data_IF_183798077526
#
_entry.id   IF_183798077526
#
_cell.length_a   1.000
_cell.length_b   1.000
_cell.length_c   1.000
_cell.angle_alpha   90.00
_cell.angle_beta   90.00
_cell.angle_gamma   90.00
#
_symmetry.space_group_name_H-M   'P 1'
#
loop_
_entity.id
_entity.type
_entity.pdbx_description
1 polymer ?
#
# COMPACT_ATOMS: atom_id res chain seq x y z
N UNK A 1 13.70 -3.52 18.57
CA UNK A 1 13.55 -2.12 18.53
C UNK A 1 13.65 -1.63 20.63
N UNK A 2 14.43 -0.09 20.69
CA UNK A 2 14.49 -0.06 21.98
C UNK A 2 12.97 0.27 22.59
N UNK A 3 13.10 0.08 24.12
CA UNK A 3 11.96 0.88 24.53
C UNK A 3 11.59 1.66 24.54
N UNK A 4 12.01 2.71 24.47
CA UNK A 4 11.95 3.94 24.21
C UNK A 4 12.00 4.42 22.71
N UNK A 5 11.97 5.16 21.88
CA UNK A 5 12.18 5.91 20.62
C UNK A 5 12.22 6.86 20.82
N UNK A 6 13.86 7.36 20.06
CA UNK A 6 14.24 9.31 20.11
C UNK A 6 13.34 9.92 19.47
N UNK A 7 12.63 9.39 18.44
CA UNK A 7 11.86 10.17 17.82
C UNK A 7 10.76 9.12 17.11
N UNK A 8 9.82 10.08 16.15
CA UNK A 8 8.98 9.45 15.10
C UNK A 8 9.17 10.23 14.14
N UNK A 9 9.13 9.88 13.41
CA UNK A 9 9.48 10.57 11.59
C UNK A 9 8.05 10.04 10.45
N UNK A 10 7.23 11.25 9.96
CA UNK A 10 6.17 9.88 9.23
C UNK A 10 7.09 10.46 7.56
N UNK A 11 6.66 9.66 6.83
CA UNK A 11 6.76 9.83 5.49
C UNK A 11 5.83 9.00 4.58
N UNK A 12 5.11 10.61 4.09
CA UNK A 12 4.34 9.63 2.84
C UNK A 12 4.05 9.42 2.00
N UNK A 13 3.60 8.33 1.03
CA UNK A 13 4.21 8.85 -0.55
C UNK A 13 2.75 9.44 -0.88
N UNK A 14 3.02 10.16 -2.05
CA UNK A 14 2.24 11.34 -2.11
C UNK A 14 1.59 11.28 -3.52
N UNK A 15 0.24 10.52 -3.34
CA UNK A 15 -0.27 10.35 -4.46
C UNK A 15 -0.10 8.78 -5.28
N UNK A 16 0.44 7.82 -3.94
CA UNK A 16 1.12 6.81 -4.47
C UNK A 16 0.45 5.98 -5.74
N UNK A 17 -0.39 5.46 -5.59
CA UNK A 17 -0.85 4.40 -6.65
C UNK A 17 -1.14 4.73 -7.78
N UNK A 18 -0.74 6.27 -7.93
CA UNK A 18 -0.96 6.97 -9.59
C UNK A 18 0.40 6.63 -10.33
N UNK A 19 1.66 6.64 -9.55
CA UNK A 19 2.79 5.96 -10.56
C UNK A 19 2.47 4.72 -10.66
N UNK A 20 2.05 3.88 -10.48
CA UNK A 20 1.50 2.51 -10.75
C UNK A 20 0.38 1.70 -11.70
N UNK A 21 0.02 2.97 -12.53
CA UNK A 21 -0.89 2.86 -13.34
C UNK A 21 -0.65 2.73 -15.34
N UNK A 22 0.75 2.96 -15.10
CA UNK A 22 1.05 2.93 -16.33
C UNK A 22 1.09 1.70 -17.43
N UNK A 23 0.92 0.37 -16.57
CA UNK A 23 0.87 -1.23 -17.67
C UNK A 23 -0.31 -1.90 -16.66
N UNK A 24 -1.31 -2.37 -17.55
CA UNK A 24 -2.09 -3.27 -16.47
C UNK A 24 -2.51 -4.93 -17.59
N UNK A 25 -2.74 -5.66 -16.81
CA UNK A 25 -3.74 -7.32 -17.41
C UNK A 25 -4.76 -6.80 -18.30
N UNK A 26 -4.36 -6.93 -19.60
CA UNK A 26 -5.00 -7.14 -20.34
C UNK A 26 -5.93 -8.61 -20.67
N UNK A 27 -7.04 -8.51 -21.05
CA UNK A 27 -7.41 -9.89 -22.17
C UNK A 27 -7.63 -11.16 -20.92
N UNK A 28 -8.15 -12.52 -21.23
CA UNK A 28 -8.03 -13.76 -19.91
C UNK A 28 -5.95 -13.92 -19.40
N UNK A 29 -6.39 -14.09 -18.97
CA UNK A 29 -4.94 -14.49 -17.88
C UNK A 29 -4.18 -16.12 -18.48
N UNK A 30 -2.86 -16.28 -18.82
CA UNK A 30 -2.58 -17.90 -19.01
C UNK A 30 -1.54 -18.22 -17.82
N UNK A 31 -2.52 -19.23 -17.65
CA UNK A 31 -1.43 -20.11 -16.17
C UNK A 31 -0.48 -20.61 -16.59
N UNK A 32 0.63 -20.53 -15.64
CA UNK A 32 2.31 -20.72 -16.19
C UNK A 32 2.30 -21.24 -14.94
N UNK A 33 2.41 -22.89 -15.05
CA UNK A 33 3.10 -23.87 -14.06
C UNK A 33 3.94 -23.56 -13.72
N UNK A 34 4.33 -24.38 -12.41
CA UNK A 34 6.46 -24.23 -11.96
C UNK A 34 6.92 -24.28 -13.14
N UNK A 35 6.77 -26.17 -13.62
CA UNK A 35 7.59 -26.65 -15.03
C UNK A 35 7.65 -25.64 -16.26
N UNK A 36 6.45 -24.60 -16.70
CA UNK A 36 6.47 -23.75 -17.82
C UNK A 36 7.04 -22.52 -17.63
N UNK A 37 7.26 -22.31 -16.36
CA UNK A 37 8.60 -20.82 -15.99
C UNK A 37 9.56 -21.41 -15.58
N UNK A 38 10.12 -22.47 -15.17
CA UNK A 38 11.51 -22.91 -15.46
C UNK A 38 12.15 -23.57 -16.74
N UNK A 39 11.05 -23.56 -17.70
CA UNK A 39 11.65 -24.03 -19.17
C UNK A 39 12.17 -22.66 -20.01
N UNK A 40 11.70 -21.17 -19.25
CA UNK A 40 12.07 -20.20 -19.78
C UNK A 40 13.36 -20.02 -19.68
N UNK A 41 13.98 -18.93 -21.02
CA UNK A 41 15.23 -18.64 -20.44
C UNK A 41 14.92 -17.43 -19.48
N UNK A 42 16.46 -16.95 -18.63
CA UNK A 42 16.26 -16.45 -17.49
C UNK A 42 15.52 -14.72 -18.04
N UNK A 43 15.75 -14.52 -19.05
CA UNK A 43 15.59 -13.32 -19.66
C UNK A 43 14.01 -12.86 -20.11
N UNK A 44 13.27 -14.20 -20.00
CA UNK A 44 12.10 -14.94 -19.97
C UNK A 44 10.97 -14.47 -19.13
N UNK A 45 12.24 -15.30 -17.77
CA UNK A 45 11.31 -15.55 -16.13
C UNK A 45 11.80 -13.88 -16.00
N UNK A 46 12.55 -13.67 -16.45
CA UNK A 46 12.83 -11.77 -15.94
C UNK A 46 11.34 -11.12 -16.93
N UNK A 47 11.30 -11.32 -17.87
CA UNK A 47 10.39 -10.45 -18.72
C UNK A 47 8.93 -10.82 -17.72
N UNK A 48 8.51 -12.22 -17.34
CA UNK A 48 7.15 -12.73 -17.01
C UNK A 48 6.85 -11.89 -15.55
N UNK A 49 8.16 -11.84 -14.92
CA UNK A 49 7.51 -10.93 -13.39
C UNK A 49 7.44 -9.44 -13.62
N UNK A 50 8.23 -8.45 -15.05
CA UNK A 50 7.76 -7.39 -15.15
C UNK A 50 6.40 -6.83 -15.61
N UNK A 51 6.30 -8.13 -16.20
CA UNK A 51 4.46 -8.10 -16.93
C UNK A 51 3.67 -7.74 -15.70
N UNK A 52 2.36 -7.65 -15.71
CA UNK A 52 1.36 -7.90 -15.41
C UNK A 52 1.10 -9.50 -15.23
N UNK A 53 1.69 -9.88 -13.52
CA UNK A 53 1.67 -10.94 -13.41
C UNK A 53 0.85 -11.78 -11.78
N UNK A 54 1.07 -12.70 -11.72
CA UNK A 54 0.54 -12.68 -10.13
C UNK A 54 1.16 -14.26 -9.80
N UNK A 55 1.23 -14.48 -8.57
CA UNK A 55 2.69 -15.73 -8.63
C UNK A 55 2.72 -16.42 -7.34
N UNK A 56 2.08 -17.76 -7.44
CA UNK A 56 1.80 -18.41 -6.54
C UNK A 56 3.44 -19.47 -5.80
N UNK A 57 4.18 -18.79 -5.06
CA UNK A 57 5.14 -18.72 -4.67
C UNK A 57 5.19 -19.43 -3.10
N UNK A 58 6.85 -20.20 -3.02
CA UNK A 58 7.23 -20.83 -1.98
C UNK A 58 8.37 -20.13 -1.48
N UNK A 59 8.22 -19.32 -0.23
CA UNK A 59 9.38 -18.02 -0.02
C UNK A 59 10.52 -18.75 1.28
N UNK A 60 11.32 -18.46 1.08
CA UNK A 60 12.49 -18.64 2.09
C UNK A 60 13.23 -17.08 2.48
N UNK A 61 12.75 -16.35 3.73
CA UNK A 61 13.81 -15.99 3.93
C UNK A 61 14.96 -15.81 4.47
N UNK A 62 15.98 -15.39 3.77
CA UNK A 62 17.84 -15.46 3.61
C UNK A 62 17.89 -15.86 5.26
N UNK A 63 19.14 -16.38 5.25
CA UNK A 63 19.42 -16.20 6.72
C UNK A 63 20.71 -15.25 7.23
N UNK A 64 20.47 -14.59 8.26
CA UNK A 64 21.14 -13.31 8.60
C UNK A 64 19.74 -12.18 8.31
N UNK A 65 18.80 -12.28 7.56
CA UNK A 65 17.88 -11.33 7.22
C UNK A 65 17.60 -10.50 8.87
N UNK A 66 17.06 -9.29 9.22
CA UNK A 66 17.31 -8.43 10.03
C UNK A 66 16.41 -7.32 9.49
N UNK A 67 15.71 -7.30 8.30
CA UNK A 67 14.93 -5.92 8.17
C UNK A 67 13.69 -6.57 7.81
N UNK A 68 12.63 -5.95 7.54
CA UNK A 68 11.26 -5.84 7.44
C UNK A 68 10.39 -6.93 6.19
N UNK A 69 9.96 -7.40 6.89
CA UNK A 69 9.53 -8.43 5.87
C UNK A 69 8.93 -8.27 4.48
N UNK A 70 9.22 -8.61 3.26
CA UNK A 70 8.98 -8.28 2.12
C UNK A 70 7.30 -8.57 1.25
N UNK A 71 7.45 -9.82 1.61
CA UNK A 71 5.91 -10.70 1.10
C UNK A 71 5.09 -10.58 2.22
N UNK A 72 3.81 -10.70 1.63
CA UNK A 72 2.78 -11.12 2.64
C UNK A 72 2.52 -13.00 2.68
N UNK A 73 2.91 -13.38 4.08
CA UNK A 73 2.05 -14.34 4.41
C UNK A 73 0.67 -14.35 4.96
N UNK A 74 -0.77 -15.20 4.50
CA UNK A 74 -1.28 -15.40 5.08
C UNK A 74 -1.96 -15.71 6.59
N UNK A 75 -2.64 -15.17 7.38
CA UNK A 75 -2.73 -14.76 8.47
C UNK A 75 -3.67 -15.57 9.45
N UNK A 76 -3.82 -16.25 10.18
CA UNK A 76 -4.98 -17.29 10.76
C UNK A 76 -5.83 -15.89 11.94
N UNK A 77 -7.10 -16.04 11.64
CA UNK A 77 -8.03 -15.14 12.57
C UNK A 77 -8.31 -13.41 11.59
N UNK A 78 -8.37 -12.61 12.42
CA UNK A 78 -9.43 -11.21 12.02
C UNK A 78 -8.06 -10.68 11.05
N UNK A 79 -6.61 -11.02 11.12
CA UNK A 79 -5.60 -10.10 10.62
C UNK A 79 -5.78 -11.48 8.54
N UNK A 80 -6.07 -10.59 7.50
CA UNK A 80 -6.04 -10.84 6.36
C UNK A 80 -4.16 -11.65 5.98
N UNK A 81 -3.46 -11.04 6.62
CA UNK A 81 -2.34 -11.32 6.06
C UNK A 81 -1.30 -10.90 7.54
N UNK A 82 -0.11 -11.28 7.58
CA UNK A 82 1.18 -10.84 8.05
C UNK A 82 2.18 -10.74 7.52
N UNK A 83 3.50 -9.90 7.63
CA UNK A 83 4.69 -9.94 7.21
C UNK A 83 5.93 -10.48 7.44
N UNK A 84 6.46 -11.84 7.51
CA UNK A 84 6.95 -12.84 8.00
C UNK A 84 8.62 -11.89 7.77
N UNK A 85 9.37 -12.39 8.83
CA UNK A 85 10.74 -11.67 8.12
C UNK A 85 11.82 -12.56 9.60
N UNK A 86 11.69 -13.50 10.04
CA UNK A 86 12.39 -13.95 10.41
C UNK A 86 13.65 -15.29 9.84
N UNK A 87 14.79 -14.60 9.62
CA UNK A 87 15.75 -15.68 9.01
C UNK A 87 15.42 -16.68 8.98
N UNK A 88 15.48 -17.45 7.65
CA UNK A 88 15.12 -19.22 7.24
C UNK A 88 13.93 -19.50 7.32
N UNK A 89 12.74 -18.77 7.67
CA UNK A 89 11.44 -18.62 7.37
C UNK A 89 11.02 -19.33 6.30
N UNK A 90 10.31 -20.35 5.98
CA UNK A 90 9.40 -20.57 4.60
C UNK A 90 8.14 -20.54 4.64
N UNK A 91 7.69 -19.92 3.82
CA UNK A 91 5.78 -19.79 3.61
C UNK A 91 5.79 -19.81 2.43
N UNK A 92 4.20 -20.33 1.73
CA UNK A 92 3.42 -20.41 0.79
C UNK A 92 2.64 -18.95 0.22
N UNK A 93 2.46 -18.02 -0.80
CA UNK A 93 2.02 -17.01 -0.78
C UNK A 93 1.67 -16.69 -2.22
N UNK A 94 0.95 -16.18 -2.28
CA UNK A 94 0.30 -14.94 -3.64
C UNK A 94 0.75 -13.69 -3.80
N UNK A 95 1.80 -13.13 -5.13
CA UNK A 95 2.39 -12.03 -4.60
C UNK A 95 2.62 -11.52 -6.36
N UNK A 96 2.41 -10.12 -6.70
CA UNK A 96 2.51 -9.67 -7.99
C UNK A 96 3.78 -9.23 -8.23
N UNK A 97 3.83 -9.71 -9.50
CA UNK A 97 5.11 -9.55 -10.17
C UNK A 97 6.15 -8.62 -9.61
N UNK A 98 5.43 -7.13 -9.46
CA UNK A 98 6.69 -6.38 -8.62
C UNK A 98 7.11 -6.52 -7.81
N UNK A 99 6.37 -7.49 -6.59
CA UNK A 99 7.03 -8.06 -5.27
C UNK A 99 7.58 -9.51 -5.53
N UNK A 100 7.54 -9.73 -6.13
CA UNK A 100 8.33 -10.68 -6.67
C UNK A 100 9.68 -10.54 -7.30
N UNK A 101 10.01 -9.63 -8.19
CA UNK A 101 11.16 -9.10 -8.16
C UNK A 101 11.34 -8.54 -7.62
N UNK A 102 10.71 -7.42 -6.88
CA UNK A 102 11.67 -6.74 -5.67
C UNK A 102 12.49 -7.73 -4.61
N UNK A 103 11.72 -8.55 -4.05
CA UNK A 103 11.95 -9.80 -3.23
C UNK A 103 13.33 -10.40 -3.89
N UNK A 104 13.49 -10.77 -5.30
CA UNK A 104 14.58 -11.38 -5.53
C UNK A 104 15.79 -10.19 -6.03
N UNK A 105 15.55 -9.00 -6.28
CA UNK A 105 16.64 -7.94 -6.60
C UNK A 105 16.55 -6.80 -5.58
N UNK A 106 16.08 -7.06 -4.13
CA UNK A 106 16.17 -6.29 -3.11
C UNK A 106 17.85 -5.85 -2.51
N UNK A 107 17.70 -4.77 -2.42
CA UNK A 107 19.52 -4.35 -2.38
C UNK A 107 20.23 -4.73 -1.23
N UNK A 108 19.41 -5.58 -0.18
CA UNK A 108 20.31 -6.14 0.97
C UNK A 108 20.71 -7.17 0.73
N UNK A 109 19.67 -8.63 0.85
CA UNK A 109 20.15 -10.15 0.32
C UNK A 109 18.91 -10.69 -0.37
N UNK A 110 19.29 -10.78 -1.44
CA UNK A 110 18.18 -11.86 -2.49
C UNK A 110 17.41 -12.77 -1.74
N UNK A 111 15.96 -12.72 -1.18
CA UNK A 111 14.92 -13.80 -1.18
C UNK A 111 14.90 -14.76 -1.57
N UNK A 112 14.96 -15.81 -1.61
CA UNK A 112 14.93 -17.30 -2.17
C UNK A 112 13.21 -17.45 -2.62
N UNK A 113 12.91 -17.64 -3.53
CA UNK A 113 11.81 -17.70 -4.31
C UNK A 113 11.57 -18.96 -5.41
N UNK A 114 10.63 -19.86 -5.08
CA UNK A 114 10.66 -20.93 -6.34
C UNK A 114 9.04 -20.39 -6.73
N UNK A 115 9.06 -20.78 -7.77
CA UNK A 115 7.34 -20.46 -8.66
C UNK A 115 6.51 -21.80 -8.66
N UNK A 116 5.64 -21.88 -8.04
CA UNK A 116 4.53 -23.46 -8.12
C UNK A 116 3.80 -22.69 -9.12
N UNK A 117 3.21 -21.89 -9.04
CA UNK A 117 2.10 -21.53 -10.08
C UNK A 117 1.92 -19.92 -10.75
N UNK A 118 0.82 -19.46 -11.86
CA UNK A 118 1.17 -18.53 -11.97
C UNK A 118 -0.06 -17.66 -12.94
N UNK A 119 -0.39 -16.50 -12.61
CA UNK A 119 -1.12 -16.08 -13.89
C UNK A 119 -0.15 -15.02 -14.49
N UNK A 120 -0.75 -14.63 -15.73
CA UNK A 120 0.36 -13.83 -16.22
C UNK A 120 -0.89 -13.34 -17.65
N UNK A 121 -0.71 -11.95 -17.62
CA UNK A 121 -2.04 -11.46 -18.49
C UNK A 121 -0.89 -10.68 -19.81
N UNK A 122 -1.21 -10.02 -20.83
CA UNK A 122 -1.18 -9.40 -22.06
C UNK A 122 -0.68 -8.42 -21.03
N UNK A 123 0.42 -7.24 -21.71
CA UNK A 123 0.31 -6.08 -21.23
C UNK A 123 0.00 -4.98 -21.65
N UNK A 124 -1.36 -4.52 -21.40
CA UNK A 124 -2.00 -3.11 -21.28
C UNK A 124 -1.78 -1.88 -20.87
N UNK A 125 -2.72 -0.88 -21.57
CA UNK A 125 -2.55 0.46 -20.99
C UNK A 125 -4.26 1.21 -20.47
N UNK A 126 -5.02 -0.07 -20.01
CA UNK A 126 -6.76 0.29 -19.45
C UNK A 126 -6.91 1.57 -18.77
N UNK A 127 -6.13 1.98 -17.73
CA UNK A 127 -5.70 2.96 -16.39
C UNK A 127 -4.76 3.94 -16.91
N UNK A 128 -3.82 4.23 -17.96
CA UNK A 128 -2.84 4.89 -18.29
C UNK A 128 -3.97 6.61 -18.63
N UNK A 129 -4.44 6.35 -19.54
CA UNK A 129 -4.74 7.62 -20.12
C UNK A 129 -5.99 8.19 -18.83
N UNK A 130 -6.80 7.62 -18.33
CA UNK A 130 -7.77 8.13 -17.34
C UNK A 130 -7.00 8.56 -15.68
N UNK A 131 -5.93 7.89 -15.67
CA UNK A 131 -4.77 8.70 -14.87
C UNK A 131 -3.47 9.57 -15.05
N UNK A 132 -3.39 9.49 -16.28
CA UNK A 132 -2.86 11.11 -16.52
C UNK A 132 -3.47 11.91 -16.09
N UNK A 133 -4.96 12.25 -17.37
CA UNK A 133 -5.99 13.32 -16.86
C UNK A 133 -6.17 13.41 -15.20
N UNK A 134 -6.25 12.74 -14.73
CA UNK A 134 -6.07 12.68 -13.15
C UNK A 134 -5.10 13.75 -12.50
N UNK A 135 -3.86 13.15 -13.08
CA UNK A 135 -2.30 13.62 -12.36
C UNK A 135 -2.53 15.01 -12.92
N UNK A 136 -2.77 15.14 -13.94
CA UNK A 136 -2.72 16.50 -14.59
C UNK A 136 -3.44 17.98 -14.10
N UNK A 137 -4.57 17.36 -13.93
CA UNK A 137 -5.84 18.17 -13.06
C UNK A 137 -5.37 18.03 -11.26
N UNK A 138 -4.74 17.04 -11.07
CA UNK A 138 -3.95 17.53 -9.35
C UNK A 138 -2.98 18.64 -9.78
N UNK A 139 -1.81 18.30 -10.36
CA UNK A 139 -1.01 19.25 -10.42
C UNK A 139 -1.53 20.44 -10.70
N UNK A 140 -2.13 20.48 -11.64
CA UNK A 140 -2.55 22.27 -12.08
C UNK A 140 -3.66 22.68 -11.02
N UNK A 141 -4.80 22.21 -9.80
CA UNK A 141 -4.94 22.20 -8.79
C UNK A 141 -4.25 22.63 -7.49
N UNK A 142 -3.16 22.00 -7.62
CA UNK A 142 -2.04 21.96 -6.32
C UNK A 142 -1.49 23.46 -6.91
N UNK A 143 -0.96 23.49 -8.04
CA UNK A 143 0.04 24.87 -8.60
C UNK A 143 -1.12 26.07 -8.21
N UNK A 144 -2.30 26.01 -8.79
CA UNK A 144 -3.52 27.22 -8.46
C UNK A 144 -3.75 27.30 -6.87
N UNK A 145 -3.73 26.17 -5.74
CA UNK A 145 -3.64 26.49 -4.63
C UNK A 145 -2.21 26.91 -3.95
N UNK A 146 -1.02 26.88 -4.39
CA UNK A 146 -0.24 27.82 -3.68
C UNK A 146 0.12 29.24 -4.21
N UNK A 147 -0.34 29.46 -5.54
CA UNK A 147 0.05 30.44 -6.05
C UNK A 147 -1.02 31.79 -6.31
N UNK A 148 -2.35 31.31 -6.19
CA UNK A 148 -3.54 32.15 -6.68
C UNK A 148 -3.30 33.00 -5.43
N UNK A 149 -3.57 34.52 -6.34
CA UNK A 149 -3.71 35.60 -5.21
C UNK A 149 -4.86 35.36 -4.26
N UNK A 150 -6.26 34.86 -4.45
CA UNK A 150 -7.38 35.12 -3.48
C UNK A 150 -7.37 33.81 -3.01
N UNK A 151 -7.23 33.96 -1.34
CA UNK A 151 -7.44 32.73 -0.71
C UNK A 151 -8.45 31.61 -0.56
N UNK A 152 -9.90 32.16 -1.03
CA UNK A 152 -10.73 31.24 -1.16
C UNK A 152 -10.45 30.56 -2.20
N UNK A 153 -9.77 30.97 -3.35
CA UNK A 153 -9.75 30.14 -4.46
C UNK A 153 -8.47 29.05 -4.45
N UNK A 154 -7.20 29.34 -3.30
CA UNK A 154 -6.49 28.81 -3.12
C UNK A 154 -7.10 27.60 -2.12
N UNK A 155 -8.23 28.04 -1.13
CA UNK A 155 -8.69 26.61 -0.25
C UNK A 155 -9.70 25.88 -1.54
N UNK A 156 -10.22 26.54 -2.73
CA UNK A 156 -11.29 25.74 -2.69
C UNK A 156 -10.30 24.81 -3.77
N UNK A 157 -9.23 25.16 -4.87
CA UNK A 157 -8.09 24.62 -5.52
C UNK A 157 -7.38 23.70 -4.52
N UNK A 158 -7.16 23.58 -3.56
CA UNK A 158 -6.87 22.58 -2.02
C UNK A 158 -7.32 22.01 -2.36
N UNK A 159 -8.78 22.06 -1.80
CA UNK A 159 -9.84 21.00 -1.56
C UNK A 159 -10.24 20.30 -2.67
N UNK A 160 -10.24 20.80 -4.02
CA UNK A 160 -10.38 19.96 -5.36
C UNK A 160 -9.28 18.98 -5.56
N UNK A 161 -7.70 19.68 -5.57
CA UNK A 161 -7.26 18.48 -5.87
C UNK A 161 -6.73 17.39 -4.88
N UNK A 162 -7.42 17.78 -3.47
CA UNK A 162 -7.86 16.39 -2.47
C UNK A 162 -8.86 15.46 -3.17
N UNK A 163 -9.79 15.94 -3.45
CA UNK A 163 -10.92 15.26 -3.87
C UNK A 163 -10.78 14.39 -5.34
N UNK A 164 -9.69 14.87 -6.41
CA UNK A 164 -9.12 14.19 -7.40
C UNK A 164 -8.09 12.95 -7.12
N UNK A 165 -6.95 13.51 -6.09
CA UNK A 165 -6.72 12.20 -5.17
C UNK A 165 -7.17 11.34 -4.91
N UNK A 166 -8.70 11.40 -3.71
CA UNK A 166 -9.82 10.66 -3.59
C UNK A 166 -9.78 9.62 -4.44
N UNK A 167 -10.57 10.18 -6.02
CA UNK A 167 -11.20 9.64 -7.11
C UNK A 167 -10.37 8.63 -7.74
N UNK A 168 -9.17 8.59 -7.80
CA UNK A 168 -8.56 7.99 -8.17
C UNK A 168 -7.81 6.59 -7.19
N UNK A 169 -7.55 6.91 -6.11
CA UNK A 169 -7.33 6.36 -4.71
C UNK A 169 -8.74 5.10 -4.84
N UNK A 170 -9.68 6.02 -4.39
CA UNK A 170 -11.32 4.65 -4.26
C UNK A 170 -11.36 4.12 -5.57
N UNK A 171 -11.24 4.89 -6.25
CA UNK A 171 -11.65 4.37 -8.28
C UNK A 171 -10.96 3.25 -8.52
N UNK A 172 -9.21 3.00 -8.28
CA UNK A 172 -9.07 1.83 -8.19
C UNK A 172 -9.26 0.23 -7.35
N UNK A 173 -9.57 0.87 -5.96
CA UNK A 173 -9.78 0.32 -5.31
C UNK A 173 -11.36 -0.43 -5.64
N UNK A 174 -12.14 0.44 -6.63
CA UNK A 174 -13.24 -0.27 -6.96
C UNK A 174 -13.26 -1.57 -8.29
N UNK A 175 -12.42 -1.62 -8.67
CA UNK A 175 -11.85 -2.56 -9.56
C UNK A 175 -12.08 -3.90 -9.01
N UNK A 176 -11.34 -4.02 -8.04
CA UNK A 176 -11.36 -5.09 -6.86
C UNK A 176 -13.06 -5.43 -6.95
N UNK A 177 -13.42 -6.70 -6.88
CA UNK A 177 -14.76 -7.09 -6.84
C UNK A 177 -14.69 -7.03 -5.28
N UNK A 178 -15.63 -7.02 -4.68
CA UNK A 178 -15.92 -7.28 -3.32
C UNK A 178 -16.90 -8.31 -3.13
N UNK A 179 -17.11 -8.97 -2.07
CA UNK A 179 -18.27 -9.31 -1.85
C UNK A 179 -19.73 -8.86 -1.36
N UNK A 180 -20.94 -8.70 -1.82
CA UNK A 180 -21.77 -7.75 -1.49
C UNK A 180 -22.38 -7.78 0.50
N UNK A 181 -21.38 -6.90 0.98
CA UNK A 181 -21.93 -6.91 2.48
C UNK A 181 -23.21 -5.99 2.78
N UNK A 182 -24.64 -7.15 3.32
CA UNK A 182 -25.42 -5.99 3.92
C UNK A 182 -25.19 -5.98 5.16
N UNK A 183 -25.06 -4.49 5.23
CA UNK A 183 -25.37 -3.83 6.85
C UNK A 183 -26.47 -3.63 7.18
N UNK A 184 -27.65 -4.05 8.36
CA UNK A 184 -28.12 -3.30 8.82
C UNK A 184 -28.55 -3.41 10.69
N UNK A 185 -29.72 -3.02 11.16
CA UNK A 185 -29.97 -2.97 12.75
C UNK A 185 -31.27 -3.42 13.19
N UNK A 186 -31.27 -4.07 13.94
CA UNK A 186 -32.62 -4.15 14.67
C UNK A 186 -32.62 -3.49 16.36
N UNK A 187 -33.31 -3.23 17.01
CA UNK A 187 -33.11 -3.25 18.14
C UNK A 187 -33.11 -4.18 19.19
N UNK A 188 -32.47 -4.08 20.13
CA UNK A 188 -32.22 -4.89 21.48
C UNK A 188 -33.48 -5.31 22.07
N UNK A 189 -33.85 -6.99 22.38
CA UNK A 189 -34.86 -7.29 21.98
C UNK A 189 -35.73 -8.20 20.49
N UNK A 190 -35.19 -7.68 19.62
CA UNK A 190 -35.19 -8.35 18.28
C UNK A 190 -34.23 -9.16 17.79
N UNK A 191 -33.41 -10.03 18.18
CA UNK A 191 -32.52 -10.86 17.83
C UNK A 191 -32.60 -12.00 16.87
N UNK A 192 -34.00 -12.13 16.85
CA UNK A 192 -35.13 -13.06 16.31
C UNK A 192 -34.94 -12.67 14.39
N UNK A 193 -34.98 -11.39 14.49
CA UNK A 193 -34.93 -11.12 12.84
C UNK A 193 -33.54 -10.94 12.55
N UNK A 194 -32.42 -11.32 13.53
CA UNK A 194 -31.17 -11.55 12.54
C UNK A 194 -31.36 -12.74 11.29
N UNK A 195 -31.07 -12.71 10.25
CA UNK A 195 -31.29 -13.43 9.55
C UNK A 195 -29.70 -14.50 9.55
N UNK A 196 -29.95 -15.52 9.58
CA UNK A 196 -28.91 -16.96 9.57
C UNK A 196 -27.81 -16.17 8.81
N UNK A 197 -26.80 -16.66 9.41
CA UNK A 197 -25.14 -16.66 8.62
C UNK A 197 -24.98 -15.16 8.75
N UNK A 198 -25.85 -14.26 9.81
CA UNK A 198 -25.08 -12.48 9.71
C UNK A 198 -24.27 -12.81 10.71
N UNK A 199 -23.20 -11.98 10.72
CA UNK A 199 -22.16 -11.56 12.20
C UNK A 199 -23.19 -10.29 12.73
N UNK A 200 -22.76 -10.56 13.96
CA UNK A 200 -23.03 -9.02 14.88
C UNK A 200 -21.69 -8.59 14.84
N UNK A 201 -22.18 -6.79 14.37
CA UNK A 201 -20.54 -6.17 14.66
C UNK A 201 -20.51 -5.21 15.36
N UNK A 202 -21.54 -5.18 16.17
CA UNK A 202 -21.59 -4.17 17.38
C UNK A 202 -23.11 -4.04 18.02
N UNK A 203 -23.18 -3.58 18.98
CA UNK A 203 -23.95 -3.06 19.86
C UNK A 203 -23.60 -1.68 20.74
N UNK A 204 -24.64 -0.95 20.80
CA UNK A 204 -25.04 0.36 21.48
C UNK A 204 -25.81 0.26 22.40
N UNK A 205 -26.61 -0.94 22.93
CA UNK A 205 -27.48 -0.74 23.71
C UNK A 205 -29.00 -0.83 23.65
N UNK A 206 -29.31 0.02 22.26
CA UNK A 206 -30.41 -0.20 21.81
C UNK A 206 -30.72 -0.36 20.27
N UNK A 207 -29.98 -0.94 19.74
CA UNK A 207 -29.49 -1.58 18.35
C UNK A 207 -28.75 -2.71 18.27
N UNK A 208 -29.08 -3.58 17.75
CA UNK A 208 -27.53 -4.14 17.38
C UNK A 208 -27.19 -4.61 15.74
N UNK A 209 -25.96 -4.14 15.19
CA UNK A 209 -26.04 -3.74 13.97
C UNK A 209 -25.37 -5.64 13.80
N UNK A 210 -25.74 -5.43 12.43
CA UNK A 210 -25.44 -7.13 11.98
C UNK A 210 -24.61 -6.97 10.59
N UNK A 211 -24.16 -7.25 9.98
CA UNK A 211 -24.03 -7.70 8.40
C UNK A 211 -23.98 -8.90 7.85
N UNK A 212 -24.33 -9.23 7.16
CA UNK A 212 -24.27 -10.84 6.03
C UNK A 212 -23.57 -10.66 4.65
N UNK A 213 -22.50 -11.08 4.30
CA UNK A 213 -22.12 -11.20 2.73
C UNK A 213 -23.37 -11.92 1.97
N UNK A 214 -23.57 -11.52 1.11
CA UNK A 214 -24.70 -12.01 -0.28
C UNK A 214 -23.88 -13.03 -1.41
N UNK A 215 -22.32 -12.93 -0.57
CA UNK A 215 -21.20 -13.53 -1.33
C UNK A 215 -21.08 -12.13 -2.58
N UNK A 216 -20.23 -13.03 -4.27
CA UNK A 216 -19.85 -12.50 -5.10
C UNK A 216 -20.91 -12.46 -6.48
N UNK A 217 -21.35 -11.63 -6.36
CA UNK A 217 -22.03 -11.13 -7.66
C UNK A 217 -20.99 -11.01 -8.77
N UNK A 218 -21.49 -11.43 -10.18
CA UNK A 218 -20.53 -11.08 -11.14
C UNK A 218 -20.61 -9.64 -11.68
N UNK A 219 -19.46 -8.68 -11.49
CA UNK A 219 -19.75 -7.35 -12.08
C UNK A 219 -18.90 -7.44 -13.04
N UNK A 220 -19.32 -7.07 -14.26
CA UNK A 220 -18.57 -6.68 -15.50
C UNK A 220 -17.36 -5.70 -15.80
N UNK A 221 -17.72 -4.60 -14.72
CA UNK A 221 -16.44 -3.99 -14.41
C UNK A 221 -15.48 -4.16 -13.64
N UNK A 222 -15.57 -5.03 -12.66
CA UNK A 222 -14.88 -5.84 -12.29
C UNK A 222 -13.06 -5.95 -13.01
N UNK A 223 -12.65 -5.39 -12.56
CA UNK A 223 -11.01 -5.68 -13.11
C UNK A 223 -10.12 -5.77 -11.65
N UNK A 224 -10.15 -7.32 -10.95
CA UNK A 224 -9.26 -7.32 -9.58
C UNK A 224 -7.47 -7.14 -10.05
N UNK A 225 -7.67 -7.82 -11.52
CA UNK A 225 -6.17 -7.94 -11.90
C UNK A 225 -5.31 -6.22 -12.30
N UNK A 226 -6.26 -5.28 -12.40
CA UNK A 226 -5.55 -3.81 -12.20
C UNK A 226 -5.27 -3.17 -10.97
N UNK A 227 -6.33 -3.44 -10.10
CA UNK A 227 -6.30 -2.93 -8.72
C UNK A 227 -4.84 -3.79 -7.94
N UNK A 228 -4.77 -5.49 -8.58
CA UNK A 228 -4.01 -5.91 -7.82
C UNK A 228 -2.36 -5.80 -8.21
N UNK A 229 -2.33 -5.09 -10.02
CA UNK A 229 -1.04 -4.78 -10.14
C UNK A 229 -0.41 -3.33 -9.41
N UNK A 230 -1.64 -2.25 -9.57
CA UNK A 230 -1.56 -1.02 -8.80
C UNK A 230 -1.25 -1.39 -6.79
N UNK A 231 -1.62 -2.26 -6.38
CA UNK A 231 -1.02 -2.27 -5.32
C UNK A 231 0.18 -2.96 -5.17
N UNK A 232 0.18 -4.00 -6.20
CA UNK A 232 1.47 -4.96 -5.79
C UNK A 232 2.81 -3.88 -6.25
N UNK A 233 2.80 -3.06 -7.31
CA UNK A 233 3.92 -1.91 -7.39
C UNK A 233 3.62 -1.24 -6.55
N UNK A 234 2.69 -0.55 -5.86
CA UNK A 234 3.16 0.50 -4.44
C UNK A 234 3.65 0.21 -3.67
N UNK A 235 2.85 -1.25 -3.25
CA UNK A 235 4.21 -2.22 -2.32
C UNK A 235 5.58 -2.47 -2.45
N UNK A 236 5.59 -2.68 -3.73
CA UNK A 236 7.04 -2.57 -4.24
C UNK A 236 8.25 -1.93 -3.62
N UNK A 237 7.30 -0.51 -4.10
CA UNK A 237 7.96 0.73 -4.43
C UNK A 237 8.00 1.73 -2.67
N UNK A 238 7.06 1.10 -2.26
CA UNK A 238 6.87 1.40 -0.61
C UNK A 238 8.64 0.94 -0.26
N UNK A 239 9.36 -0.26 -0.31
CA UNK A 239 10.09 -0.86 0.00
C UNK A 239 11.13 -0.51 -0.58
N UNK A 240 11.08 -0.40 -1.57
CA UNK A 240 12.85 0.72 -2.99
C UNK A 240 12.11 1.14 -3.89
N UNK A 241 12.53 2.02 -4.29
CA UNK A 241 12.05 3.26 -5.46
C UNK A 241 13.63 3.82 -5.72
N UNK A 242 13.79 3.61 -6.97
CA UNK A 242 15.54 4.89 -7.51
C UNK A 242 14.22 6.53 -7.65
N UNK A 243 14.81 7.44 -7.13
CA UNK A 243 15.06 8.38 -7.61
C UNK A 243 15.77 8.70 -8.72
N UNK A 244 15.70 8.56 -9.82
CA UNK A 244 16.51 9.19 -11.15
C UNK A 244 17.08 10.43 -10.90
N UNK A 245 15.98 11.42 -10.80
CA UNK A 245 16.70 12.92 -10.95
C UNK A 245 17.98 13.12 -9.50
N UNK A 246 18.05 12.36 -8.48
CA UNK A 246 18.50 12.38 -7.16
C UNK A 246 20.09 11.82 -7.31
N UNK A 247 19.82 10.35 -8.13
CA UNK A 247 20.61 9.31 -8.28
C UNK A 247 20.33 8.83 -6.78
N UNK A 248 19.27 8.94 -6.08
CA UNK A 248 19.07 8.38 -4.67
C UNK A 248 18.14 7.32 -4.65
N UNK A 249 18.36 6.50 -3.56
CA UNK A 249 17.26 4.90 -2.97
C UNK A 249 16.71 5.55 -1.96
N UNK A 250 15.11 5.53 -2.15
CA UNK A 250 14.11 5.67 -1.01
C UNK A 250 13.27 4.42 -0.60
N UNK A 251 12.42 4.12 0.98
CA UNK A 251 11.70 3.40 0.56
C UNK A 251 12.35 2.45 1.78
N UNK A 252 11.52 1.46 2.66
CA UNK A 252 11.79 1.02 4.10
C UNK A 252 13.46 0.35 3.81
N UNK A 253 13.71 -0.22 2.53
CA UNK A 253 14.77 -1.45 2.77
C UNK A 253 16.01 -0.14 2.82
N UNK A 254 16.13 0.98 2.69
CA UNK A 254 17.03 1.98 2.60
C UNK A 254 17.26 2.61 3.86
N UNK A 255 16.37 2.50 4.87
CA UNK A 255 16.36 2.77 6.16
C UNK A 255 17.32 1.76 6.76
N UNK A 256 17.71 1.98 7.82
CA UNK A 256 18.21 1.19 9.41
C UNK A 256 17.59 0.77 9.41
N UNK A 257 17.88 -1.19 9.37
CA UNK A 257 16.73 -2.22 9.73
C UNK A 257 15.65 -2.08 11.25
N UNK A 258 16.31 -1.38 12.34
CA UNK A 258 16.01 -1.11 13.66
C UNK A 258 15.58 0.54 13.54
N UNK A 259 15.08 1.15 12.60
CA UNK A 259 14.33 2.25 13.05
C UNK A 259 13.22 2.23 12.12
N UNK A 260 12.92 1.20 11.59
CA UNK A 260 10.98 1.33 10.64
C UNK A 260 10.61 0.63 11.98
N UNK A 261 9.43 1.58 12.43
CA UNK A 261 8.57 1.60 13.15
C UNK A 261 7.07 0.25 13.16
N UNK A 262 6.64 1.30 12.02
CA UNK A 262 5.07 1.10 11.28
C UNK A 262 5.17 0.98 9.61
N UNK A 263 3.90 0.68 9.43
CA UNK A 263 3.81 0.56 7.92
C UNK A 263 2.22 1.31 7.93
N UNK A 264 1.60 2.69 7.20
CA UNK A 264 0.67 2.75 7.42
C UNK A 264 0.13 2.76 5.37
N UNK A 265 -0.40 1.81 4.75
CA UNK A 265 -0.51 1.70 3.15
C UNK A 265 0.68 2.36 2.39
N UNK A 266 0.61 3.37 2.15
CA UNK A 266 1.96 3.88 1.39
C UNK A 266 2.28 5.26 2.65
N UNK A 267 2.33 4.77 3.75
CA UNK A 267 3.27 5.49 4.79
C UNK A 267 4.20 4.61 5.45
N UNK A 268 5.67 4.83 5.33
CA UNK A 268 6.84 4.45 6.76
C UNK A 268 6.43 5.69 7.62
N UNK A 269 6.71 4.88 8.84
CA UNK A 269 7.15 5.87 10.28
C UNK A 269 8.22 4.89 10.87
N UNK A 270 9.28 5.88 11.18
CA UNK A 270 10.77 5.61 11.34
C UNK A 270 11.35 7.02 12.60
N UNK A 271 12.34 5.48 12.94
CA UNK A 271 13.18 6.56 14.21
C UNK A 271 14.28 7.49 13.62
N UNK A 272 14.53 7.14 12.28
CA UNK A 272 15.29 7.87 11.11
C UNK A 272 15.28 8.89 10.28
N UNK A 273 15.45 10.08 10.34
CA UNK A 273 15.51 11.14 9.34
C UNK A 273 16.57 10.92 8.47
N UNK A 274 16.00 10.06 6.91
CA UNK A 274 16.96 10.02 5.96
C UNK A 274 16.87 11.03 4.72
N UNK A 275 16.83 12.05 5.23
CA UNK A 275 16.44 13.70 4.35
C UNK A 275 15.84 13.76 2.47
N UNK A 276 15.16 12.57 2.38
CA UNK A 276 14.72 12.04 1.16
C UNK A 276 14.54 13.14 0.58
N UNK A 277 14.87 13.41 -0.76
CA UNK A 277 14.30 14.45 -1.59
C UNK A 277 12.89 14.24 -1.93
N UNK A 278 12.11 15.83 -2.15
CA UNK A 278 10.83 15.69 -2.35
C UNK A 278 10.32 17.10 -3.79
N UNK A 279 9.88 16.33 -4.54
CA UNK A 279 9.91 17.23 -5.96
C UNK A 279 8.64 17.20 -5.98
N UNK A 280 7.72 16.94 -5.20
CA UNK A 280 6.23 17.29 -5.27
C UNK A 280 5.33 16.25 -6.27
N UNK A 281 5.90 15.18 -7.07
CA UNK A 281 5.69 14.39 -7.95
C UNK A 281 4.98 13.31 -7.00
N UNK A 282 4.39 12.54 -8.02
CA UNK A 282 3.58 11.53 -7.54
C UNK A 282 4.36 10.70 -7.16
N UNK A 283 4.11 9.98 -5.80
CA UNK A 283 4.99 8.60 -5.54
C UNK A 283 6.22 8.87 -4.76
N UNK A 284 6.89 10.20 -4.39
CA UNK A 284 7.96 11.07 -3.59
C UNK A 284 7.28 11.04 -2.46
N UNK A 285 8.35 10.46 -1.57
CA UNK A 285 7.89 10.65 0.21
C UNK A 285 8.23 11.81 0.89
N UNK A 286 6.56 12.80 1.21
CA UNK A 286 6.40 13.98 1.79
C UNK A 286 6.56 13.53 3.45
N UNK A 287 7.78 14.31 4.30
CA UNK A 287 8.33 14.06 5.30
C UNK A 287 6.76 15.10 5.86
N UNK A 288 5.64 14.50 6.78
CA UNK A 288 4.26 14.90 7.27
C UNK A 288 4.35 14.91 8.53
N UNK A 289 5.23 14.33 9.09
CA UNK A 289 5.04 14.08 10.86
C UNK A 289 6.94 14.43 11.25
N UNK A 290 6.77 15.20 12.52
CA UNK A 290 8.05 14.42 13.36
C UNK A 290 7.89 15.00 14.89
N UNK A 291 7.83 14.32 15.64
CA UNK A 291 7.74 13.63 17.31
C UNK A 291 9.27 13.42 17.43
N UNK A 292 10.06 14.74 18.45
CA UNK A 292 10.84 14.52 19.29
C UNK A 292 10.35 13.42 20.26
N UNK A 293 11.38 12.19 20.44
CA UNK A 293 11.20 11.89 21.58
C UNK A 293 11.97 12.34 22.78
N UNK A 294 12.57 11.26 24.07
CA UNK A 294 11.87 9.73 24.04
C UNK A 294 10.51 9.65 24.34
N UNK A 295 9.95 8.55 23.77
CA UNK A 295 8.18 8.02 24.13
C UNK A 295 8.99 6.74 23.80
N UNK A 296 7.49 6.12 24.68
CA UNK A 296 7.03 4.73 24.41
C UNK A 296 6.59 4.47 22.84
N UNK A 297 6.97 3.10 21.98
CA UNK A 297 7.16 3.24 20.73
C UNK A 297 5.23 2.24 20.56
N UNK A 298 4.96 2.54 19.75
CA UNK A 298 3.13 2.60 19.63
C UNK A 298 3.34 0.56 19.63
N UNK A 299 2.25 -0.26 20.24
CA UNK A 299 1.89 -1.31 20.22
C UNK A 299 0.55 -1.68 19.33
N UNK A 300 -0.15 -0.68 19.31
CA UNK A 300 -1.40 -0.92 18.76
C UNK A 300 -1.59 0.30 17.38
N UNK A 301 -2.77 -0.07 16.68
CA UNK A 301 -2.70 1.14 15.42
C UNK A 301 -3.27 2.50 16.12
N UNK A 302 -4.42 2.47 17.63
CA UNK A 302 -4.43 3.92 18.11
C UNK A 302 -3.43 4.38 18.69
N UNK A 303 -2.88 3.88 19.02
CA UNK A 303 -1.49 4.82 19.83
C UNK A 303 -0.62 5.13 18.27
N UNK A 304 -0.43 4.28 17.51
CA UNK A 304 0.41 5.14 16.50
C UNK A 304 -0.50 6.05 16.17
N UNK A 305 -1.74 6.20 15.51
CA UNK A 305 -2.51 7.61 15.09
C UNK A 305 -2.23 8.64 16.75
N UNK A 306 -2.88 8.22 17.37
CA UNK A 306 -2.29 9.19 18.24
C UNK A 306 -0.63 10.11 18.40
N UNK A 307 0.29 9.08 18.10
CA UNK A 307 1.62 9.50 18.19
C UNK A 307 1.60 10.51 16.68
N UNK A 308 1.14 9.80 15.83
CA UNK A 308 0.89 10.52 14.06
C UNK A 308 0.13 11.95 14.09
N UNK A 309 -0.60 12.05 15.10
CA UNK A 309 -1.22 13.22 15.15
C UNK A 309 -0.40 14.53 15.66
N UNK A 310 0.26 14.13 17.42
CA UNK A 310 1.49 14.85 17.57
C UNK A 310 2.32 15.49 17.12
N UNK A 311 2.95 13.98 16.11
CA UNK A 311 4.48 14.59 15.18
C UNK A 311 3.85 15.37 13.98
N UNK A 312 2.29 15.58 13.04
CA UNK A 312 1.94 15.95 12.85
C UNK A 312 1.91 18.11 13.28
N UNK A 313 1.15 18.20 13.91
CA UNK A 313 1.09 18.94 14.77
C UNK A 313 2.23 19.80 15.06
N UNK A 314 3.69 18.70 15.90
CA UNK A 314 4.47 19.58 16.15
C UNK A 314 5.50 20.01 14.94
N UNK A 315 5.50 19.58 14.00
CA UNK A 315 6.48 19.14 12.69
C UNK A 315 5.56 20.67 12.20
N UNK A 316 4.00 21.00 12.12
CA UNK A 316 3.42 22.42 11.73
C UNK A 316 4.07 23.49 12.53
N UNK A 317 3.91 23.43 14.12
CA UNK A 317 4.63 24.18 14.62
C UNK A 317 6.46 24.93 14.10
N UNK A 318 7.39 23.71 13.85
CA UNK A 318 8.40 24.10 13.44
C UNK A 318 8.44 24.96 12.16
N UNK A 319 7.40 24.57 11.37
CA UNK A 319 7.78 25.19 10.34
C UNK A 319 7.09 26.36 9.73
N UNK A 320 6.34 26.57 11.06
CA UNK A 320 5.70 27.98 11.67
C UNK A 320 6.65 29.13 11.79
N UNK A 321 7.04 28.65 13.11
CA UNK A 321 8.33 29.42 13.84
C UNK A 321 9.64 29.06 13.63
N UNK A 322 9.94 28.67 12.07
CA UNK A 322 11.17 29.01 11.02
C UNK A 322 10.94 29.72 10.22
N UNK A 323 9.78 30.96 9.91
CA UNK A 323 9.59 31.48 9.02
C UNK A 323 9.86 33.01 9.45
#
# INVERSE_FOLDING_TARGET
MPEKLPQLVEFDRTFAYAKHTWASGVGAPRRITAAAFAAKSEKEQTNALFAPSHWQIRVTVPEGWDHVGILPAPATGDRAWYYPAEPGQTFTTWAGGAEVNLALRNPITPWRIEILDGLLWESGTPLRDWSTKLKDAWASLQALAANHGDQRQRLAAHLASRAVRSILLYGIGAFAQRPRITTRSVPVGCEHEIPAGAQIIGSDGETITWQRSAGFSRDPYAHPEWAAGVWSGARAALLSTKMREDDTFVGALHLPPDSVVAFRTDAIYTTHDPAWPYHGQPGDYLKKGHLPGPFTGPRTEEELLSLQSLGRAHLAEEQEGGQ
#
